data_IF_036624358892
#
_entry.id   IF_036624358892
#
_cell.length_a   1.000
_cell.length_b   1.000
_cell.length_c   1.000
_cell.angle_alpha   90.00
_cell.angle_beta   90.00
_cell.angle_gamma   90.00
#
_symmetry.space_group_name_H-M   'P 1'
#
loop_
_entity.id
_entity.type
_entity.pdbx_description
1 polymer ?
#
# COMPACT_ATOMS: atom_id res chain seq x y z
N UNK A 1 24.26 -11.54 10.83
CA UNK A 1 23.94 -12.98 9.82
C UNK A 1 25.12 -12.78 8.12
N UNK A 2 25.18 -14.01 7.86
CA UNK A 2 25.96 -13.80 6.86
C UNK A 2 24.72 -14.17 5.33
N UNK A 3 24.92 -13.83 4.14
CA UNK A 3 24.28 -13.98 3.35
C UNK A 3 23.22 -15.72 2.98
N UNK A 4 24.26 -16.87 3.63
CA UNK A 4 23.49 -17.94 3.09
C UNK A 4 22.56 -18.09 4.56
N UNK A 5 22.87 -17.64 5.48
CA UNK A 5 22.03 -17.78 6.57
C UNK A 5 20.35 -17.21 6.13
N UNK A 6 20.62 -16.04 5.62
CA UNK A 6 19.39 -14.95 5.33
C UNK A 6 18.43 -16.03 3.61
N UNK A 7 19.23 -16.37 3.08
CA UNK A 7 18.47 -17.14 2.25
C UNK A 7 18.15 -18.64 2.70
N UNK A 8 18.33 -19.66 3.58
CA UNK A 8 17.98 -20.28 4.39
C UNK A 8 16.66 -19.66 5.12
N UNK A 9 16.45 -18.73 5.93
CA UNK A 9 15.28 -18.34 6.47
C UNK A 9 14.22 -17.48 5.39
N UNK A 10 14.72 -16.79 4.40
CA UNK A 10 13.62 -16.63 3.14
C UNK A 10 13.10 -17.97 2.77
N UNK A 11 14.00 -19.06 2.37
CA UNK A 11 13.82 -20.43 2.13
C UNK A 11 12.17 -20.81 3.00
N UNK A 12 12.65 -21.04 4.36
CA UNK A 12 11.99 -21.33 5.16
C UNK A 12 10.44 -20.87 5.27
N UNK A 13 10.23 -19.61 4.95
CA UNK A 13 9.57 -18.67 5.10
C UNK A 13 8.59 -18.71 3.55
N UNK A 14 9.11 -19.19 2.42
CA UNK A 14 8.40 -19.26 1.39
C UNK A 14 8.38 -20.97 1.18
N UNK A 15 8.35 -21.56 1.86
CA UNK A 15 7.98 -23.23 1.84
C UNK A 15 6.51 -23.26 2.64
N UNK A 16 6.83 -22.47 3.88
CA UNK A 16 5.71 -22.45 4.48
C UNK A 16 4.26 -21.09 3.98
N UNK A 17 4.62 -20.65 2.86
CA UNK A 17 3.53 -20.08 2.04
C UNK A 17 3.38 -20.57 0.57
N UNK A 18 3.86 -21.66 0.57
CA UNK A 18 3.38 -22.98 -0.88
C UNK A 18 1.79 -22.71 -0.62
N UNK A 19 1.44 -22.68 -1.78
CA UNK A 19 0.11 -22.58 -2.43
C UNK A 19 -0.71 -21.55 -2.41
N UNK A 20 -0.18 -20.11 -1.87
CA UNK A 20 -0.65 -19.05 -1.65
C UNK A 20 -0.49 -18.53 -3.35
N UNK A 21 -1.30 -17.69 -3.78
CA UNK A 21 -1.54 -16.95 -5.01
C UNK A 21 -0.63 -15.79 -5.07
N UNK A 22 -0.27 -15.38 -5.99
CA UNK A 22 0.68 -14.13 -6.55
C UNK A 22 0.11 -13.06 -5.73
N UNK A 23 -1.88 -12.72 -5.97
CA UNK A 23 -2.09 -11.77 -5.42
C UNK A 23 -2.29 -11.84 -3.92
N UNK A 24 -2.71 -13.10 -3.19
CA UNK A 24 -2.37 -12.74 -1.88
C UNK A 24 -1.24 -12.98 -1.18
N UNK A 25 -0.16 -13.57 -1.96
CA UNK A 25 1.07 -13.13 -1.44
C UNK A 25 1.55 -11.20 -1.57
N UNK A 26 1.05 -10.75 -2.75
CA UNK A 26 1.63 -9.20 -2.90
C UNK A 26 1.10 -8.53 -1.57
N UNK A 27 -0.85 -9.07 -1.40
CA UNK A 27 -1.64 -8.15 -0.52
C UNK A 27 -1.13 -8.61 0.93
N UNK A 28 -0.39 -9.73 1.24
CA UNK A 28 0.42 -9.89 2.63
C UNK A 28 1.25 -9.49 2.92
N UNK A 29 2.33 -9.30 1.82
CA UNK A 29 3.42 -8.12 2.08
C UNK A 29 3.05 -6.51 2.25
N UNK A 30 1.68 -6.03 1.61
CA UNK A 30 1.03 -4.78 1.90
C UNK A 30 0.77 -4.85 3.30
N UNK A 31 0.07 -5.72 3.90
CA UNK A 31 -0.77 -6.00 5.21
C UNK A 31 0.24 -5.36 6.16
N UNK A 32 1.55 -6.27 6.31
CA UNK A 32 2.68 -5.90 6.73
C UNK A 32 3.46 -4.99 6.93
N UNK A 33 3.64 -4.27 5.77
CA UNK A 33 4.10 -3.38 5.25
C UNK A 33 3.74 -1.83 5.55
N UNK A 34 2.12 -1.95 5.83
CA UNK A 34 1.52 -0.58 6.47
C UNK A 34 1.77 -0.45 7.48
N UNK A 35 1.84 -1.21 8.52
CA UNK A 35 2.05 -1.07 9.67
C UNK A 35 3.58 -0.40 10.30
N UNK A 36 4.06 -0.61 9.17
CA UNK A 36 5.49 0.65 9.33
C UNK A 36 5.26 1.66 9.72
N UNK A 37 6.11 2.14 10.82
CA UNK A 37 6.26 3.45 11.19
C UNK A 37 6.10 4.56 10.53
N UNK A 38 7.11 4.38 9.13
CA UNK A 38 7.14 5.31 7.80
C UNK A 38 6.43 5.11 6.57
N UNK A 39 5.75 4.27 6.57
CA UNK A 39 4.55 3.62 5.74
C UNK A 39 3.92 4.68 5.16
N UNK A 40 3.49 5.04 3.94
CA UNK A 40 2.79 6.14 3.42
C UNK A 40 3.13 7.68 4.06
N UNK A 41 4.21 7.87 5.19
CA UNK A 41 4.41 9.31 5.50
C UNK A 41 5.27 10.46 4.55
N UNK A 42 4.38 10.94 3.97
CA UNK A 42 5.91 12.46 2.72
C UNK A 42 6.05 13.27 3.98
N UNK A 43 7.45 13.39 4.40
CA UNK A 43 8.94 14.32 4.90
C UNK A 43 8.53 15.72 4.71
N UNK A 44 8.46 16.58 5.24
CA UNK A 44 8.70 17.63 4.62
C UNK A 44 9.68 18.56 5.33
N UNK A 45 10.58 19.82 5.46
CA UNK A 45 11.78 20.09 6.10
C UNK A 45 10.75 21.74 6.44
N UNK A 46 10.47 22.03 7.53
CA UNK A 46 9.48 22.93 8.19
C UNK A 46 10.56 23.98 8.92
N UNK A 47 10.10 25.38 9.81
CA UNK A 47 9.99 25.80 10.38
C UNK A 47 9.23 26.31 11.01
N UNK A 48 9.36 26.31 12.86
CA UNK A 48 8.30 27.51 13.47
C UNK A 48 8.41 28.48 13.62
N UNK A 49 7.64 29.02 14.02
CA UNK A 49 7.35 30.26 14.22
C UNK A 49 9.26 30.78 14.99
N UNK A 50 9.25 29.75 15.79
CA UNK A 50 10.51 30.12 16.56
C UNK A 50 11.81 29.95 15.80
N UNK A 51 11.59 29.89 15.09
CA UNK A 51 12.84 29.31 13.92
C UNK A 51 13.43 27.96 14.12
N UNK A 52 12.75 27.26 15.03
CA UNK A 52 13.33 25.81 14.96
C UNK A 52 12.76 24.93 14.12
N UNK A 53 13.69 24.02 13.69
CA UNK A 53 13.93 23.47 12.72
C UNK A 53 13.30 21.54 12.81
N UNK A 54 11.87 21.40 12.06
CA UNK A 54 11.56 20.38 12.50
C UNK A 54 11.21 20.06 10.54
N UNK A 55 10.38 18.87 10.92
CA UNK A 55 10.04 17.79 10.10
C UNK A 55 8.29 17.78 10.19
N UNK A 56 7.73 18.18 8.82
CA UNK A 56 6.08 17.65 8.87
C UNK A 56 6.03 16.42 7.66
N UNK A 57 5.11 15.44 8.51
CA UNK A 57 4.82 13.88 7.92
C UNK A 57 3.26 14.79 7.55
N UNK A 58 2.81 14.04 6.38
CA UNK A 58 1.62 14.10 5.50
C UNK A 58 1.31 12.45 5.74
N UNK A 59 0.41 11.87 6.13
CA UNK A 59 0.14 10.63 6.18
C UNK A 59 -1.43 10.26 5.79
N UNK A 60 -2.15 9.02 5.07
CA UNK A 60 -3.70 9.28 5.37
C UNK A 60 -4.32 9.33 6.11
N UNK A 61 -3.54 9.04 7.66
CA UNK A 61 -4.21 9.02 8.79
C UNK A 61 -4.39 10.62 9.67
N UNK A 62 -3.73 11.33 9.07
CA UNK A 62 -3.48 12.70 9.39
C UNK A 62 -2.18 12.98 9.37
N UNK A 63 -1.37 14.16 10.13
CA UNK A 63 -0.33 14.79 9.94
C UNK A 63 0.17 14.89 11.54
N UNK A 64 1.68 14.74 10.98
CA UNK A 64 2.68 14.68 12.50
C UNK A 64 3.61 15.76 12.33
N UNK A 65 4.11 16.24 13.30
CA UNK A 65 5.14 17.30 13.47
C UNK A 65 6.29 16.25 14.07
N UNK A 66 7.39 16.36 13.60
CA UNK A 66 9.13 15.62 13.56
C UNK A 66 10.28 15.86 14.17
N UNK A 67 11.04 16.04 15.66
CA UNK A 67 12.08 16.07 14.83
C UNK A 67 13.11 15.70 14.04
N UNK A 68 14.00 16.83 13.42
CA UNK A 68 14.96 16.17 12.64
C UNK A 68 15.72 14.65 12.75
N UNK A 69 15.98 14.57 14.21
CA UNK A 69 16.60 13.66 14.34
C UNK A 69 16.06 12.43 14.46
N UNK A 70 14.38 12.54 14.65
CA UNK A 70 13.46 11.32 15.00
C UNK A 70 12.30 11.62 13.94
N UNK A 71 12.29 11.07 12.83
CA UNK A 71 11.44 10.20 12.23
C UNK A 71 10.38 9.88 12.47
N UNK A 72 10.26 8.73 13.55
CA UNK A 72 9.54 7.74 13.29
C UNK A 72 8.23 7.98 14.32
N UNK A 73 8.28 9.03 15.65
CA UNK A 73 7.33 8.88 16.51
C UNK A 73 7.08 10.53 16.29
N UNK A 74 5.91 10.77 15.69
CA UNK A 74 5.40 12.16 15.80
C UNK A 74 4.99 12.98 17.12
N UNK A 75 5.39 14.16 17.64
CA UNK A 75 5.04 14.94 18.45
C UNK A 75 5.27 16.24 18.17
N UNK A 76 3.69 16.99 18.02
CA UNK A 76 2.46 16.36 18.14
C UNK A 76 1.63 15.57 16.55
N UNK A 77 0.83 14.64 17.08
CA UNK A 77 0.09 14.15 16.17
C UNK A 77 -1.41 14.76 16.06
N UNK A 78 -1.52 15.09 14.56
CA UNK A 78 -3.06 15.53 14.71
C UNK A 78 -4.13 14.75 13.29
N UNK A 79 -5.03 13.86 13.76
CA UNK A 79 -6.02 13.08 12.71
C UNK A 79 -6.72 13.65 12.53
N UNK A 80 -7.19 13.61 11.19
CA UNK A 80 -7.61 14.46 10.38
C UNK A 80 -9.04 15.02 10.57
N UNK A 81 -9.44 14.76 11.56
CA UNK A 81 -11.35 14.66 12.08
C UNK A 81 -10.59 15.80 13.08
N UNK A 82 -9.55 16.20 13.38
CA UNK A 82 -9.21 17.18 14.69
C UNK A 82 -8.75 18.08 14.05
N UNK A 83 -8.27 18.25 12.65
CA UNK A 83 -8.10 18.99 11.65
C UNK A 83 -9.39 20.27 11.24
N UNK A 84 -9.24 21.12 11.75
CA UNK A 84 -10.93 21.76 11.58
C UNK A 84 -10.58 22.88 10.04
N UNK A 85 -9.56 23.49 9.65
CA UNK A 85 -9.07 23.90 8.52
C UNK A 85 -7.18 24.14 8.44
N UNK A 86 -6.69 24.11 7.55
CA UNK A 86 -5.39 24.84 6.62
C UNK A 86 -5.84 25.80 6.37
N UNK A 87 -4.90 27.07 6.59
CA UNK A 87 -5.06 28.14 6.03
C UNK A 87 -3.69 28.49 5.49
N UNK A 88 -3.40 29.35 4.13
CA UNK A 88 -2.21 29.61 4.16
C UNK A 88 -2.64 31.35 4.24
N UNK A 89 -1.80 32.04 4.84
CA UNK A 89 -1.27 33.36 4.88
C UNK A 89 -0.01 34.32 3.48
N UNK A 90 -0.92 34.89 2.46
CA UNK A 90 0.09 35.40 1.64
C UNK A 90 0.27 36.95 2.24
N UNK A 91 1.32 37.71 1.87
CA UNK A 91 1.35 39.31 2.06
C UNK A 91 1.63 39.47 0.80
N UNK A 92 1.14 40.17 0.24
CA UNK A 92 1.34 40.54 -1.60
C UNK A 92 1.23 41.66 -1.40
N UNK A 93 2.13 42.76 -1.13
CA UNK A 93 2.03 44.50 -1.44
C UNK A 93 0.61 44.86 -1.45
N UNK A 94 0.79 44.87 0.38
CA UNK A 94 -0.70 45.33 1.12
C UNK A 94 -2.11 44.38 1.21
N UNK A 95 -1.70 43.28 0.11
CA UNK A 95 -3.36 42.23 0.64
C UNK A 95 -2.51 40.99 1.33
N UNK A 96 -3.95 40.67 1.93
CA UNK A 96 -3.71 39.45 2.47
C UNK A 96 -4.80 38.59 2.09
N UNK A 97 -4.34 37.37 1.45
CA UNK A 97 -5.01 36.22 1.10
C UNK A 97 -5.45 35.09 2.12
N UNK A 98 -6.72 34.58 2.66
CA UNK A 98 -6.86 33.44 3.36
C UNK A 98 -7.41 32.56 2.45
N UNK A 99 -6.93 31.70 2.32
CA UNK A 99 -7.71 29.90 1.49
C UNK A 99 -8.06 29.16 2.65
N UNK A 100 -9.17 28.50 2.54
CA UNK A 100 -9.33 27.48 3.27
C UNK A 100 -9.23 26.51 2.90
N UNK A 101 -8.75 25.28 3.12
CA UNK A 101 -8.47 24.03 2.17
C UNK A 101 -9.92 22.83 2.82
N UNK A 102 -10.96 23.21 3.17
CA UNK A 102 -12.10 22.68 3.56
C UNK A 102 -13.33 22.80 3.53
N UNK A 103 -13.24 23.86 2.22
CA UNK A 103 -14.42 24.23 2.08
C UNK A 103 -14.67 23.69 0.46
N UNK A 104 -15.78 23.17 0.09
CA UNK A 104 -16.04 22.66 -1.17
C UNK A 104 -15.73 23.86 -2.64
N UNK A 105 -15.54 24.84 -2.14
CA UNK A 105 -15.36 25.69 -2.90
C UNK A 105 -14.23 26.32 -3.68
N UNK A 106 -12.97 25.87 -2.98
CA UNK A 106 -11.78 26.47 -2.98
C UNK A 106 -11.03 25.74 -4.12
N UNK A 107 -11.87 24.50 -5.02
CA UNK A 107 -11.03 23.60 -6.07
C UNK A 107 -10.94 24.51 -7.48
N UNK A 108 -12.35 25.83 -8.21
CA UNK A 108 -12.49 25.40 -9.32
C UNK A 108 -12.10 27.17 -9.96
N UNK A 109 -11.27 27.25 -8.54
CA UNK A 109 -10.80 28.83 -9.06
C UNK A 109 -9.20 29.61 -8.45
N UNK A 110 -8.62 28.72 -7.99
CA UNK A 110 -7.42 29.13 -7.45
C UNK A 110 -6.28 29.03 -8.79
N UNK A 111 -6.72 29.44 -10.47
CA UNK A 111 -5.21 30.13 -10.71
C UNK A 111 -5.07 31.46 -10.09
N UNK A 112 -3.82 31.24 -9.95
CA UNK A 112 -3.04 33.06 -9.80
C UNK A 112 -2.23 33.49 -9.31
N UNK A 113 -1.77 32.98 -8.07
CA UNK A 113 -0.73 33.83 -7.27
C UNK A 113 -0.45 33.16 -6.68
N UNK A 114 -0.51 31.18 -6.59
CA UNK A 114 0.12 30.19 -5.34
C UNK A 114 1.40 30.40 -5.18
N UNK A 115 2.18 31.27 -6.20
CA UNK A 115 3.51 31.04 -5.76
C UNK A 115 4.48 31.52 -4.68
N UNK A 116 3.83 32.19 -4.00
CA UNK A 116 4.39 32.82 -2.27
C UNK A 116 3.53 32.24 -1.17
N UNK A 117 3.43 31.30 -1.22
CA UNK A 117 2.86 30.89 0.19
C UNK A 117 4.25 31.30 1.46
N UNK A 118 3.52 32.14 2.55
CA UNK A 118 4.96 32.28 2.89
C UNK A 118 4.16 31.55 4.88
N UNK A 119 3.63 30.95 4.84
CA UNK A 119 2.94 30.77 6.44
C UNK A 119 2.06 29.89 6.10
N UNK A 120 1.81 28.87 6.88
CA UNK A 120 0.70 27.39 6.83
C UNK A 120 0.02 28.27 8.45
N UNK A 121 -0.70 28.09 8.42
CA UNK A 121 -1.81 28.02 9.78
C UNK A 121 -2.58 26.86 9.73
N UNK A 122 -2.34 25.99 10.54
CA UNK A 122 -3.54 24.53 11.09
C UNK A 122 -4.10 25.06 11.94
N UNK A 123 -5.40 25.27 11.79
CA UNK A 123 -6.33 25.34 13.13
C UNK A 123 -6.76 23.93 13.46
N UNK A 124 -7.02 23.23 14.89
CA UNK A 124 -7.40 22.32 14.52
C UNK A 124 -9.00 22.33 15.61
N UNK A 125 -9.83 21.50 15.83
CA UNK A 125 -11.14 21.51 16.80
C UNK A 125 -11.19 22.27 17.97
N UNK A 126 -10.40 21.80 18.92
CA UNK A 126 -9.72 22.77 20.43
C UNK A 126 -9.28 23.84 19.84
N UNK A 127 -9.60 24.29 19.10
CA UNK A 127 -8.89 26.19 19.17
C UNK A 127 -7.74 26.26 19.40
N UNK A 128 -6.90 25.03 19.26
CA UNK A 128 -5.43 25.48 18.96
C UNK A 128 -5.06 26.11 17.28
N UNK A 129 -3.87 27.27 17.23
CA UNK A 129 -3.60 27.52 15.73
C UNK A 129 -2.26 26.61 15.82
N UNK A 130 -1.43 25.84 14.89
CA UNK A 130 -0.43 25.20 14.74
C UNK A 130 -0.46 26.61 13.57
N UNK A 131 1.07 26.79 13.32
CA UNK A 131 1.77 27.64 12.39
C UNK A 131 3.33 27.76 12.00
N UNK A 132 3.53 26.95 10.68
CA UNK A 132 4.72 26.87 10.63
C UNK A 132 4.69 26.99 9.26
N UNK A 133 6.47 27.39 8.51
CA UNK A 133 6.65 27.62 7.20
C UNK A 133 7.60 26.90 6.78
N UNK A 134 7.19 26.13 5.58
CA UNK A 134 8.37 25.28 4.92
C UNK A 134 10.01 25.82 4.78
N UNK A 135 11.09 25.31 4.88
CA UNK A 135 12.36 25.76 4.88
C UNK A 135 12.45 25.92 2.99
N UNK A 136 12.18 25.51 2.31
CA UNK A 136 11.91 25.84 0.52
C UNK A 136 10.44 26.32 -0.14
N UNK A 137 10.37 27.52 -0.45
CA UNK A 137 8.64 27.81 -1.14
C UNK A 137 8.60 26.69 -2.19
N UNK A 138 9.58 26.24 -2.59
CA UNK A 138 9.19 25.65 -4.13
C UNK A 138 7.97 24.10 -3.53
N UNK A 139 8.34 23.70 -2.16
CA UNK A 139 7.96 22.17 -1.67
C UNK A 139 6.18 23.10 -1.04
N UNK A 140 5.83 24.20 -0.95
CA UNK A 140 4.47 24.76 -0.47
C UNK A 140 3.93 24.43 -1.14
N UNK A 141 3.20 23.93 -2.42
CA UNK A 141 2.81 23.73 -3.02
C UNK A 141 2.11 22.24 -3.37
N UNK A 142 3.52 21.22 -3.18
CA UNK A 142 3.02 20.01 -2.81
C UNK A 142 2.61 19.92 -1.36
N UNK A 143 2.96 20.47 -0.20
CA UNK A 143 2.66 20.15 0.87
C UNK A 143 1.03 20.69 1.19
N UNK A 144 0.37 21.98 0.10
CA UNK A 144 -0.76 22.08 0.28
C UNK A 144 -1.76 20.86 -0.79
N UNK A 145 -1.36 20.36 -1.97
CA UNK A 145 -2.06 19.21 -2.77
C UNK A 145 -2.35 18.04 -2.21
N UNK A 146 -0.95 17.42 -1.32
CA UNK A 146 -0.83 16.57 -0.34
C UNK A 146 -1.98 16.67 1.09
N UNK A 147 -1.69 17.90 1.56
CA UNK A 147 -3.04 17.74 2.37
C UNK A 147 -4.47 17.78 1.70
N UNK A 148 -4.51 18.63 0.89
CA UNK A 148 -6.34 18.62 0.25
C UNK A 148 -6.51 17.48 -0.04
N UNK A 149 -5.93 16.64 -1.14
CA UNK A 149 -5.80 15.17 -1.63
C UNK A 149 -6.33 14.38 -0.74
N UNK A 150 -5.15 14.33 0.28
CA UNK A 150 -5.70 13.08 1.71
C UNK A 150 -6.70 13.30 2.78
N UNK A 151 -6.78 14.80 2.73
CA UNK A 151 -7.69 14.74 3.72
C UNK A 151 -9.52 14.80 3.12
N UNK A 152 -9.33 15.05 1.42
CA UNK A 152 -10.63 14.24 0.86
C UNK A 152 -10.51 13.00 0.74
N UNK A 153 -9.85 12.12 0.20
CA UNK A 153 -9.73 10.76 0.90
C UNK A 153 -10.08 10.29 1.91
N UNK A 154 -9.54 10.88 2.95
CA UNK A 154 -10.02 10.43 3.93
C UNK A 154 -11.32 10.88 4.49
N UNK A 155 -12.05 12.40 3.94
CA UNK A 155 -13.77 12.19 3.54
C UNK A 155 -14.39 11.32 3.15
N UNK A 156 -13.52 10.91 2.27
CA UNK A 156 -14.50 9.43 1.04
C UNK A 156 -14.45 8.63 1.68
N UNK A 157 -13.61 7.72 2.38
CA UNK A 157 -13.53 6.63 2.75
C UNK A 157 -14.46 6.60 3.75
N UNK A 158 -15.13 7.69 4.86
CA UNK A 158 -16.21 7.42 5.68
C UNK A 158 -17.41 7.65 5.48
N UNK A 159 -17.66 8.01 4.04
CA UNK A 159 -19.05 7.56 3.37
C UNK A 159 -19.27 6.35 2.48
N UNK A 160 -20.16 6.27 2.42
CA UNK A 160 -20.73 4.91 1.79
C UNK A 160 -20.08 5.19 0.61
N UNK A 161 -19.89 3.63 -0.46
CA UNK A 161 -19.41 3.64 -0.83
C UNK A 161 -20.03 4.27 -2.36
N UNK A 162 -19.43 4.99 -3.73
CA UNK A 162 -20.38 5.37 -4.79
C UNK A 162 -21.07 4.07 -5.32
N UNK A 163 -21.89 3.90 -6.06
CA UNK A 163 -22.22 3.07 -7.28
C UNK A 163 -21.32 2.21 -7.93
N UNK A 164 -20.90 2.99 -8.34
CA UNK A 164 -19.60 2.25 -9.46
C UNK A 164 -18.14 2.11 -8.69
N UNK A 165 -17.77 2.36 -7.34
CA UNK A 165 -17.12 1.54 -6.55
C UNK A 165 -17.40 -0.17 -6.07
N UNK A 166 -18.86 0.15 -5.78
CA UNK A 166 -19.38 -1.07 -5.22
C UNK A 166 -19.68 -1.99 -6.68
N UNK A 167 -19.73 -1.67 -7.89
CA UNK A 167 -19.60 -2.22 -9.27
C UNK A 167 -18.52 -2.71 -9.73
N UNK A 168 -17.27 -2.17 -9.08
CA UNK A 168 -16.15 -2.18 -9.25
C UNK A 168 -15.46 -3.32 -8.12
N UNK A 169 -16.45 -3.29 -7.06
CA UNK A 169 -15.75 -4.51 -5.64
C UNK A 169 -16.66 -6.20 -6.09
N UNK A 170 -17.72 -5.60 -6.61
CA UNK A 170 -18.49 -6.77 -7.12
C UNK A 170 -17.59 -7.70 -8.15
N UNK A 171 -17.64 -6.67 -9.58
CA UNK A 171 -16.95 -7.07 -10.50
C UNK A 171 -15.65 -8.16 -10.27
N UNK A 172 -14.57 -7.43 -9.35
CA UNK A 172 -13.01 -7.82 -8.83
C UNK A 172 -13.34 -9.31 -8.00
N UNK A 173 -14.62 -9.16 -7.34
CA UNK A 173 -15.04 -10.16 -6.45
C UNK A 173 -15.31 -11.56 -7.22
N UNK A 174 -16.04 -11.30 -8.35
CA UNK A 174 -16.56 -12.59 -9.38
C UNK A 174 -15.64 -12.90 -10.11
N UNK A 175 -14.41 -11.83 -10.66
CA UNK A 175 -13.34 -12.14 -11.65
C UNK A 175 -12.82 -13.65 -11.01
N UNK A 176 -12.09 -12.77 -9.24
CA UNK A 176 -11.52 -14.01 -8.84
C UNK A 176 -11.91 -15.23 -7.97
N UNK A 177 -13.75 -15.35 -8.44
CA UNK A 177 -14.00 -16.45 -7.95
C UNK A 177 -14.00 -17.11 -9.34
N UNK A 178 -14.12 -16.70 -10.53
CA UNK A 178 -13.66 -17.55 -11.74
C UNK A 178 -12.52 -17.93 -11.91
N UNK A 179 -11.75 -16.85 -11.80
CA UNK A 179 -10.01 -17.67 -11.26
C UNK A 179 -9.72 -18.87 -11.05
N UNK A 180 -10.21 -18.60 -9.60
CA UNK A 180 -9.84 -20.04 -8.80
C UNK A 180 -10.53 -20.89 -9.15
N UNK A 181 -12.05 -20.63 -9.63
CA UNK A 181 -12.73 -21.81 -10.27
C UNK A 181 -12.16 -22.73 -11.08
N UNK A 182 -11.59 -22.21 -12.08
CA UNK A 182 -10.94 -22.21 -13.55
C UNK A 182 -9.70 -23.04 -12.88
N UNK A 183 -8.64 -22.67 -12.08
CA UNK A 183 -7.73 -23.21 -11.52
C UNK A 183 -7.75 -24.69 -10.77
N UNK A 184 -9.03 -24.81 -10.29
CA UNK A 184 -9.55 -26.15 -9.52
C UNK A 184 -9.63 -26.71 -10.48
N UNK A 185 -10.25 -26.76 -12.06
CA UNK A 185 -10.65 -27.04 -12.68
C UNK A 185 -9.23 -27.85 -13.23
N UNK A 186 -8.74 -26.79 -13.64
CA UNK A 186 -7.25 -27.50 -14.08
C UNK A 186 -5.98 -28.44 -13.18
N UNK A 187 -6.66 -27.97 -11.99
CA UNK A 187 -5.82 -29.07 -11.10
C UNK A 187 -6.01 -30.05 -10.88
N UNK A 188 -7.61 -30.25 -10.95
CA UNK A 188 -8.27 -31.99 -10.58
C UNK A 188 -8.12 -32.19 -12.10
N UNK A 189 -8.15 -32.11 -13.24
CA UNK A 189 -7.56 -32.20 -14.31
C UNK A 189 -6.06 -32.92 -14.84
N UNK A 190 -5.29 -32.20 -14.22
CA UNK A 190 -3.68 -32.51 -13.92
C UNK A 190 -3.56 -34.00 -12.94
N UNK A 191 -4.12 -33.40 -11.87
CA UNK A 191 -4.24 -34.80 -10.80
C UNK A 191 -4.17 -35.92 -11.57
N UNK A 192 -5.53 -36.08 -12.11
CA UNK A 192 -6.02 -37.37 -13.20
C UNK A 192 -5.11 -37.36 -14.02
N UNK A 193 -4.52 -37.14 -14.29
CA UNK A 193 -3.57 -37.12 -15.83
C UNK A 193 -2.38 -37.87 -15.74
N UNK A 194 -2.20 -37.10 -14.33
CA UNK A 194 -0.94 -37.87 -13.32
C UNK A 194 -1.10 -39.47 -12.54
N UNK A 195 -2.20 -39.18 -12.63
CA UNK A 195 -2.40 -40.33 -11.69
C UNK A 195 -2.85 -41.57 -13.04
N UNK A 196 -3.48 -41.49 -13.81
CA UNK A 196 -3.29 -42.31 -15.28
C UNK A 196 -2.16 -42.97 -15.78
N UNK A 197 -1.09 -41.52 -15.63
CA UNK A 197 0.37 -42.14 -16.15
C UNK A 197 1.07 -43.04 -15.01
N UNK A 198 0.36 -43.00 -13.80
CA UNK A 198 1.39 -43.54 -12.71
C UNK A 198 0.70 -45.17 -12.89
N UNK A 199 -0.68 -45.43 -13.52
CA UNK A 199 -1.00 -46.60 -13.60
C UNK A 199 -0.58 -46.95 -14.79
N UNK A 200 -0.41 -46.37 -15.97
CA UNK A 200 0.17 -47.10 -17.13
C UNK A 200 1.84 -47.11 -16.75
N UNK A 201 2.40 -46.66 -16.14
CA UNK A 201 3.99 -46.78 -16.26
C UNK A 201 4.09 -48.04 -14.98
N UNK A 202 3.13 -48.50 -13.52
CA UNK A 202 3.17 -49.49 -13.06
C UNK A 202 2.65 -50.60 -14.16
N UNK A 203 1.82 -50.30 -14.54
CA UNK A 203 1.21 -51.85 -15.83
C UNK A 203 2.35 -52.46 -16.82
N UNK A 204 3.29 -51.32 -17.17
CA UNK A 204 4.43 -51.30 -18.42
C UNK A 204 5.57 -51.82 -17.84
N UNK A 205 5.99 -51.81 -16.40
CA UNK A 205 6.94 -52.45 -15.74
C UNK A 205 6.64 -53.54 -14.72
N UNK A 206 5.33 -54.35 -14.63
CA UNK A 206 4.73 -55.43 -14.57
C UNK A 206 4.70 -56.29 -15.81
N UNK A 207 4.52 -55.97 -16.36
CA UNK A 207 4.76 -56.37 -18.11
C UNK A 207 5.84 -56.59 -18.64
N UNK A 208 6.86 -55.77 -18.55
CA UNK A 208 8.39 -55.82 -18.75
C UNK A 208 9.10 -56.73 -18.07
N UNK A 209 8.66 -57.01 -16.42
CA UNK A 209 8.89 -57.88 -15.42
C UNK A 209 8.85 -59.35 -16.19
N UNK A 210 7.41 -59.74 -16.49
CA UNK A 210 7.12 -60.91 -16.41
C UNK A 210 7.94 -61.05 -18.05
N UNK A 211 7.78 -60.56 -18.91
CA UNK A 211 8.13 -60.48 -20.23
C UNK A 211 9.92 -61.05 -20.24
N UNK A 212 10.29 -60.42 -19.20
CA UNK A 212 11.98 -60.81 -18.50
C UNK A 212 12.21 -62.56 -17.70
N UNK A 213 11.43 -62.22 -16.92
CA UNK A 213 10.83 -63.61 -16.55
C UNK A 213 10.75 -64.98 -17.30
N UNK A 214 9.77 -64.57 -18.47
CA UNK A 214 9.38 -65.56 -19.97
C UNK A 214 10.78 -65.93 -20.86
N UNK A 215 12.04 -64.86 -20.85
CA UNK A 215 12.38 -64.60 -21.72
C UNK A 215 13.72 -65.67 -20.83
N UNK A 216 13.70 -65.38 -19.37
CA UNK A 216 14.97 -66.20 -18.64
C UNK A 216 14.53 -67.63 -18.59
N UNK A 217 13.66 -68.07 -18.68
CA UNK A 217 12.82 -69.45 -18.75
C UNK A 217 12.97 -70.05 -20.01
N UNK A 218 13.14 -69.43 -21.22
CA UNK A 218 12.86 -70.09 -22.45
C UNK A 218 14.56 -70.53 -22.93
N UNK A 219 15.46 -69.58 -22.20
CA UNK A 219 16.67 -69.87 -22.25
C UNK A 219 17.46 -70.51 -21.69
N UNK A 220 16.55 -71.16 -20.35
CA UNK A 220 17.45 -72.14 -19.07
C UNK A 220 16.39 -73.65 -19.68
N UNK A 221 15.38 -73.69 -20.63
CA UNK A 221 15.41 -75.32 -21.19
C UNK A 221 15.72 -75.22 -22.52
N UNK A 222 17.28 -74.80 -22.67
CA UNK A 222 17.44 -75.25 -24.05
C UNK A 222 19.26 -75.66 -23.37
#
# INVERSE_FOLDING_TARGET
>A
MTPQMWEERIKRWWINNSGQSREDAEMEYLRVAQDLEMYGIQYYPICNSKETDLTLGVSAQGIGIYKETNRITPRPFFSWSEIKNISFKNKVVGLIYECRIFNAECTNNIDIRIGMIRKFNMRTMDKSTITFRAKDISINMSILDLCVGTHNLYLRRRQPDLLEVQQMKAQAKEQRIRRIQEQNRLSREREQRIQAEAERDRYKNEITAINEQLRNMKMRCH
#
